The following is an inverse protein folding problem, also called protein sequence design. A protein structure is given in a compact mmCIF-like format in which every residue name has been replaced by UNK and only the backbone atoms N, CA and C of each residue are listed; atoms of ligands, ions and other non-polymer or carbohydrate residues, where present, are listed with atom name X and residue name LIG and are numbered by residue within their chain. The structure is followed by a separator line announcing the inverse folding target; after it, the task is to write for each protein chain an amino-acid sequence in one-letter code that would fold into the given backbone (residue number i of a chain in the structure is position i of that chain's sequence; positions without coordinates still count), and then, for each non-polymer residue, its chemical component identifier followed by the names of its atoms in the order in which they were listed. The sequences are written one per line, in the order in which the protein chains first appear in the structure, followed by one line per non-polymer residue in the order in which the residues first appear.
data_IF_451955696658
#
_entry.id   IF_451955696658
#
_cell.length_a   1.000
_cell.length_b   1.000
_cell.length_c   1.000
_cell.angle_alpha   90.00
_cell.angle_beta   90.00
_cell.angle_gamma   90.00
#
_symmetry.space_group_name_H-M   'P 1'
#
loop_
_entity.id
_entity.type
_entity.pdbx_description
1 polymer ?
#
# COMPACT_ATOMS: atom_id res chain seq x y z
N UNK A 1 -0.13 11.02 -20.04
CA UNK A 1 0.70 10.94 -19.34
C UNK A 1 0.91 10.09 -18.41
N UNK A 2 2.02 9.97 -17.94
CA UNK A 2 2.64 8.86 -16.64
C UNK A 2 3.56 9.40 -15.91
N UNK A 3 3.28 9.02 -14.66
CA UNK A 3 4.13 9.27 -13.29
C UNK A 3 4.41 8.40 -12.53
N UNK A 4 5.63 8.23 -12.79
CA UNK A 4 6.30 6.84 -12.54
C UNK A 4 6.54 6.42 -10.93
N UNK A 5 7.35 7.55 -10.19
CA UNK A 5 7.65 7.53 -9.55
C UNK A 5 7.69 9.13 -8.60
N UNK A 6 7.88 8.99 -7.00
CA UNK A 6 8.17 10.16 -6.25
C UNK A 6 9.02 10.96 -6.88
N UNK A 7 8.91 12.37 -6.97
CA UNK A 7 10.14 12.98 -7.16
C UNK A 7 11.79 13.05 -6.16
N UNK A 8 11.15 13.03 -5.03
CA UNK A 8 12.42 12.68 -4.35
C UNK A 8 12.04 11.60 -3.40
N UNK A 9 13.34 10.35 -3.22
CA UNK A 9 12.73 9.67 -2.24
C UNK A 9 13.84 9.46 -0.88
N UNK A 10 13.29 9.70 0.18
CA UNK A 10 14.13 9.37 1.46
C UNK A 10 13.77 8.36 1.63
N UNK A 11 15.15 7.26 2.23
CA UNK A 11 14.88 5.73 2.07
C UNK A 11 15.84 5.56 3.65
N UNK A 12 15.51 4.38 3.95
CA UNK A 12 16.62 4.04 5.08
C UNK A 12 16.43 4.42 6.73
N UNK A 13 17.81 4.29 7.63
CA UNK A 13 16.94 4.73 8.89
C UNK A 13 17.44 6.46 9.12
N UNK A 14 16.80 6.93 9.77
CA UNK A 14 16.70 8.68 9.41
C UNK A 14 16.40 9.27 8.69
N UNK A 15 15.66 8.46 7.65
CA UNK A 15 14.94 9.17 6.10
C UNK A 15 14.56 10.19 6.89
N UNK A 16 13.45 10.18 7.79
CA UNK A 16 12.82 11.75 8.14
C UNK A 16 13.40 12.55 8.71
N UNK A 17 14.73 12.94 9.11
CA UNK A 17 15.47 13.51 9.50
C UNK A 17 16.46 14.02 8.33
N UNK A 18 17.02 13.31 7.83
CA UNK A 18 17.38 13.94 6.29
C UNK A 18 16.29 14.61 5.13
N UNK A 19 15.12 14.07 5.46
CA UNK A 19 14.46 15.12 4.46
C UNK A 19 13.72 16.18 4.94
N UNK A 20 14.02 16.64 6.51
CA UNK A 20 13.36 18.05 6.76
C UNK A 20 13.73 19.03 5.88
N UNK A 21 15.05 19.29 5.44
CA UNK A 21 15.41 20.68 4.48
C UNK A 21 14.97 20.42 3.36
N UNK A 22 14.45 19.48 2.82
CA UNK A 22 13.88 19.48 1.28
C UNK A 22 11.83 20.05 1.62
N UNK A 23 11.62 19.42 2.88
CA UNK A 23 10.39 19.78 3.48
C UNK A 23 10.10 21.04 3.65
N UNK A 24 10.67 21.78 4.66
CA UNK A 24 10.99 23.01 5.30
C UNK A 24 11.10 24.16 3.72
N UNK A 25 11.77 23.74 2.41
CA UNK A 25 11.47 24.21 1.51
C UNK A 25 10.19 24.31 0.64
N UNK A 26 9.79 22.95 0.52
CA UNK A 26 8.48 22.79 -0.08
C UNK A 26 7.20 23.07 0.62
N UNK A 27 7.13 23.74 1.96
CA UNK A 27 6.07 23.80 2.67
C UNK A 27 6.35 24.75 3.93
N UNK A 28 5.33 25.98 4.13
CA UNK A 28 5.28 26.57 5.22
C UNK A 28 3.66 26.39 6.14
N UNK A 29 3.14 25.84 5.67
CA UNK A 29 1.75 25.35 6.29
C UNK A 29 1.40 24.28 6.15
N UNK A 30 2.01 23.15 6.29
CA UNK A 30 1.37 21.57 6.34
C UNK A 30 0.42 21.13 6.97
N UNK A 31 -0.69 20.35 6.51
CA UNK A 31 -1.12 19.25 7.15
C UNK A 31 -0.87 18.27 7.18
N UNK A 32 -0.62 17.43 8.57
CA UNK A 32 -0.39 16.67 9.20
C UNK A 32 -1.41 15.59 9.02
N UNK A 33 -1.92 14.55 8.41
CA UNK A 33 -2.91 13.83 7.80
C UNK A 33 -2.65 12.32 8.33
N UNK A 34 -3.33 11.75 9.98
CA UNK A 34 -3.33 10.29 10.12
C UNK A 34 -4.85 9.88 10.38
N UNK A 35 -4.67 8.51 11.04
CA UNK A 35 -5.73 8.04 11.40
C UNK A 35 -5.59 7.51 12.70
N UNK A 36 -6.52 6.66 13.41
CA UNK A 36 -6.73 6.15 14.44
C UNK A 36 -5.21 6.63 15.65
N UNK A 37 -5.37 6.19 16.72
CA UNK A 37 -4.36 6.20 17.82
C UNK A 37 -2.39 5.53 18.06
N UNK A 38 -2.77 4.70 17.28
CA UNK A 38 -2.00 3.72 17.29
C UNK A 38 -0.30 4.37 16.23
N UNK A 39 -0.71 5.37 15.57
CA UNK A 39 0.46 6.13 14.91
C UNK A 39 0.31 7.19 15.73
N UNK A 40 0.10 7.50 16.91
CA UNK A 40 -0.09 9.07 17.14
C UNK A 40 1.19 9.61 17.74
N UNK A 41 2.00 8.46 18.27
CA UNK A 41 3.45 8.85 18.98
C UNK A 41 4.20 9.63 17.60
N UNK A 42 4.08 8.30 16.74
CA UNK A 42 5.39 8.74 15.30
C UNK A 42 4.48 10.44 14.70
N UNK A 43 3.47 10.79 14.78
CA UNK A 43 3.13 11.80 14.41
C UNK A 43 3.22 12.87 15.18
N UNK A 44 3.01 12.62 16.43
CA UNK A 44 3.33 13.81 17.64
C UNK A 44 5.05 14.10 17.15
N UNK A 45 5.75 13.22 17.31
CA UNK A 45 7.46 13.59 16.97
C UNK A 45 7.64 14.23 14.93
N UNK A 46 6.95 14.02 14.55
CA UNK A 46 6.55 14.73 12.88
C UNK A 46 6.40 16.19 13.49
N UNK A 47 5.15 16.34 14.14
CA UNK A 47 4.59 17.60 13.97
C UNK A 47 5.57 18.56 15.66
N UNK A 48 6.32 17.68 16.08
CA UNK A 48 7.35 19.13 17.34
C UNK A 48 8.37 19.23 15.66
N UNK A 49 9.07 18.12 15.29
CA UNK A 49 10.09 18.64 14.80
C UNK A 49 10.33 19.52 13.41
N UNK A 50 8.77 19.75 13.13
CA UNK A 50 8.37 20.51 12.24
C UNK A 50 8.20 21.90 12.73
N UNK A 51 7.51 21.87 14.08
CA UNK A 51 7.41 22.96 14.57
C UNK A 51 8.47 23.73 14.98
N UNK A 52 9.33 23.10 15.40
CA UNK A 52 10.81 23.18 15.65
C UNK A 52 11.80 24.13 14.61
N UNK A 53 11.42 23.76 13.23
CA UNK A 53 11.46 24.63 12.31
C UNK A 53 10.41 25.63 11.88
N UNK A 54 10.12 26.13 13.36
CA UNK A 54 9.03 27.18 12.53
C UNK A 54 7.85 27.15 11.24
N UNK A 55 7.50 25.76 11.54
CA UNK A 55 6.37 26.00 10.36
C UNK A 55 5.04 25.80 10.95
N UNK A 56 3.79 26.48 10.35
CA UNK A 56 2.47 26.76 11.18
C UNK A 56 1.57 25.09 10.95
N UNK A 57 2.53 23.86 11.26
CA UNK A 57 1.72 22.83 11.33
C UNK A 57 -0.10 22.93 11.58
N UNK A 58 -0.42 22.32 11.20
CA UNK A 58 -1.73 21.92 11.52
C UNK A 58 -1.93 20.01 11.41
N UNK A 59 -2.92 19.52 12.33
CA UNK A 59 -3.25 18.33 12.12
C UNK A 59 -4.65 17.56 12.04
N UNK A 60 -4.87 16.63 11.44
CA UNK A 60 -6.33 15.91 11.17
C UNK A 60 -6.03 14.19 11.30
N UNK A 61 -7.26 14.15 11.09
CA UNK A 61 -7.24 12.74 11.12
C UNK A 61 -8.34 11.82 10.11
N UNK A 62 -8.70 11.39 9.70
CA UNK A 62 -9.59 10.18 8.99
C UNK A 62 -10.28 9.78 10.22
N UNK A 63 -11.62 9.92 10.30
CA UNK A 63 -12.80 9.28 11.31
C UNK A 63 -12.75 8.22 10.40
N UNK A 64 -12.94 7.42 9.48
CA UNK A 64 -13.83 6.32 8.68
C UNK A 64 -12.60 5.71 7.78
N UNK A 65 -12.22 6.44 6.57
CA UNK A 65 -11.49 5.67 5.50
C UNK A 65 -11.01 6.45 4.90
N UNK A 66 -10.22 6.51 3.16
CA UNK A 66 -10.23 7.06 2.37
C UNK A 66 -11.32 6.99 1.55
N UNK A 67 -12.69 7.79 2.27
CA UNK A 67 -13.83 8.10 1.64
C UNK A 67 -13.95 9.39 1.44
N UNK A 68 -15.14 9.94 0.57
CA UNK A 68 -15.67 10.97 0.34
C UNK A 68 -15.95 12.14 0.92
N UNK A 69 -16.63 11.38 2.11
CA UNK A 69 -16.62 11.92 3.77
C UNK A 69 -15.68 12.96 4.49
N UNK A 70 -14.78 12.28 4.61
CA UNK A 70 -13.16 12.41 5.06
C UNK A 70 -12.42 13.38 3.88
N UNK A 71 -12.45 13.25 2.62
CA UNK A 71 -11.92 13.92 1.81
C UNK A 71 -12.25 14.88 1.80
N UNK A 72 -13.49 15.17 1.82
CA UNK A 72 -14.61 16.34 1.92
C UNK A 72 -14.26 17.24 2.95
N UNK A 73 -14.30 16.93 4.18
CA UNK A 73 -13.82 17.15 5.16
C UNK A 73 -12.95 17.83 5.83
N UNK A 74 -11.48 17.19 4.71
CA UNK A 74 -10.18 17.45 4.92
C UNK A 74 -9.93 18.88 4.02
N UNK A 75 -10.30 18.60 3.06
CA UNK A 75 -10.70 19.84 2.02
C UNK A 75 -10.98 21.00 2.73
N UNK A 76 -12.26 21.23 3.22
CA UNK A 76 -12.48 22.19 3.72
C UNK A 76 -11.01 22.57 5.18
N UNK A 77 -10.73 21.91 5.54
CA UNK A 77 -9.98 22.06 6.94
C UNK A 77 -8.64 23.03 6.06
N UNK A 78 -8.05 22.33 4.79
CA UNK A 78 -6.88 22.76 4.16
C UNK A 78 -7.37 24.01 3.68
N UNK A 79 -8.74 24.75 3.07
CA UNK A 79 -8.77 25.72 2.47
C UNK A 79 -9.17 26.60 3.50
N UNK A 80 -9.86 26.67 4.46
CA UNK A 80 -10.12 27.39 5.65
C UNK A 80 -8.76 27.67 6.54
N UNK A 81 -7.51 27.15 6.28
CA UNK A 81 -6.51 27.33 7.18
C UNK A 81 -5.22 27.50 6.36
N UNK A 82 -6.03 28.07 4.86
CA UNK A 82 -4.31 28.37 3.78
C UNK A 82 -3.49 27.41 4.19
N UNK A 83 -3.57 25.91 4.12
CA UNK A 83 -2.57 24.91 4.10
C UNK A 83 -1.74 25.28 2.80
N UNK A 84 -0.51 24.62 2.39
CA UNK A 84 0.07 24.64 1.37
C UNK A 84 0.74 22.98 1.18
N UNK A 85 0.36 21.82 2.43
CA UNK A 85 1.01 21.08 1.43
C UNK A 85 0.38 19.91 1.96
N UNK A 86 0.08 18.82 2.24
CA UNK A 86 -0.08 17.65 2.91
C UNK A 86 1.02 16.61 3.07
N UNK A 87 1.23 16.11 4.62
CA UNK A 87 2.10 15.32 4.64
C UNK A 87 1.38 14.02 5.77
N UNK A 88 0.87 13.07 4.25
CA UNK A 88 0.08 11.88 5.11
C UNK A 88 1.06 11.15 5.59
N UNK A 89 0.59 10.87 6.72
CA UNK A 89 1.67 9.91 7.90
C UNK A 89 1.04 8.47 8.24
N UNK A 90 0.80 7.57 7.38
CA UNK A 90 0.40 6.69 8.32
C UNK A 90 0.26 4.93 7.46
N UNK A 91 -0.85 4.47 7.29
CA UNK A 91 -0.76 3.40 6.26
C UNK A 91 -1.55 3.40 5.08
N UNK A 92 -1.59 2.47 4.13
CA UNK A 92 -2.12 2.81 2.43
C UNK A 92 -3.39 3.71 2.62
N UNK A 93 -4.47 3.36 3.51
CA UNK A 93 -5.63 4.91 3.62
C UNK A 93 -5.16 5.86 3.92
N UNK A 94 -4.26 6.14 4.83
CA UNK A 94 -3.40 7.56 5.19
C UNK A 94 -3.18 8.22 3.73
N UNK A 95 -2.04 7.29 3.15
CA UNK A 95 -1.56 7.55 1.81
C UNK A 95 -2.29 7.79 0.88
N UNK A 96 -3.14 7.42 0.57
CA UNK A 96 -3.99 7.41 -0.79
C UNK A 96 -5.11 8.92 -0.55
N UNK A 97 -5.82 8.81 0.74
CA UNK A 97 -6.44 9.79 0.67
C UNK A 97 -5.48 11.43 1.12
N UNK A 98 -4.20 11.33 1.69
CA UNK A 98 -3.30 12.44 1.28
C UNK A 98 -3.15 13.08 0.08
N UNK A 99 -3.06 12.14 -0.95
CA UNK A 99 -2.74 11.79 -2.09
C UNK A 99 -3.84 12.40 -3.08
N UNK A 100 -5.09 11.94 -2.51
CA UNK A 100 -6.11 12.23 -3.75
C UNK A 100 -6.56 13.86 -2.83
N UNK A 101 -6.09 14.22 -1.93
CA UNK A 101 -6.82 15.76 -1.04
C UNK A 101 -5.37 16.58 -2.24
N UNK A 102 -4.66 16.23 -1.86
CA UNK A 102 -3.28 16.89 -2.60
C UNK A 102 -3.50 17.29 -4.17
N UNK A 103 -4.07 16.27 -4.73
CA UNK A 103 -4.71 16.42 -6.05
C UNK A 103 -5.67 16.95 -6.54
N UNK A 104 -6.53 16.73 -5.66
CA UNK A 104 -7.75 17.92 -5.88
C UNK A 104 -7.32 19.30 -5.06
N UNK A 105 -6.62 19.77 -4.75
CA UNK A 105 -6.40 20.82 -4.36
C UNK A 105 -5.10 21.25 -4.94
N UNK A 106 -4.34 21.04 -5.83
CA UNK A 106 -3.39 21.11 -6.42
C UNK A 106 -1.84 21.86 -5.66
N UNK A 107 -2.19 20.66 -4.08
CA UNK A 107 -0.98 21.44 -3.70
C UNK A 107 0.01 19.79 -3.46
N UNK A 108 1.14 20.00 -2.87
CA UNK A 108 2.08 19.03 -2.93
C UNK A 108 1.85 18.27 -1.94
N UNK A 109 1.89 16.69 -2.12
CA UNK A 109 1.86 15.73 -1.03
C UNK A 109 3.48 15.07 -0.91
N UNK A 110 3.53 14.98 0.70
CA UNK A 110 4.75 14.34 1.19
C UNK A 110 4.26 13.06 1.67
N UNK A 111 4.74 12.30 1.51
CA UNK A 111 3.81 10.79 1.79
C UNK A 111 4.97 9.76 2.94
N UNK A 112 4.73 10.06 3.87
CA UNK A 112 5.33 9.19 5.15
C UNK A 112 5.07 8.09 5.59
N UNK A 113 5.00 6.57 4.90
CA UNK A 113 4.67 5.30 5.44
C UNK A 113 4.94 5.00 6.96
N UNK A 114 4.08 4.90 7.94
CA UNK A 114 4.23 4.15 8.52
C UNK A 114 4.29 2.65 8.76
N UNK A 115 3.64 2.06 8.21
CA UNK A 115 4.41 0.46 8.14
C UNK A 115 4.18 0.29 6.32
N UNK A 116 5.01 -1.39 6.44
CA UNK A 116 5.31 -1.75 4.79
C UNK A 116 4.67 -2.67 4.52
N UNK A 117 2.61 -2.33 4.90
CA UNK A 117 2.22 -2.90 4.66
C UNK A 117 1.23 -2.67 3.10
N UNK A 118 1.52 -1.73 2.41
CA UNK A 118 1.38 -1.68 0.95
C UNK A 118 2.34 -0.47 -0.09
N UNK A 119 2.73 -0.39 -0.82
CA UNK A 119 2.85 0.18 -2.02
C UNK A 119 2.50 2.09 -2.19
N UNK A 120 1.53 1.99 -1.86
CA UNK A 120 0.39 3.06 -1.74
C UNK A 120 1.06 4.48 -2.02
N UNK A 121 2.06 4.43 -1.03
CA UNK A 121 2.97 5.85 -0.77
C UNK A 121 3.97 6.31 -1.67
N UNK A 122 3.89 5.17 -3.01
CA UNK A 122 4.91 5.35 -4.07
C UNK A 122 3.83 6.23 -4.91
N UNK A 123 2.61 5.46 -5.20
CA UNK A 123 1.98 5.46 -6.66
C UNK A 123 1.29 6.79 -6.65
N UNK A 124 1.11 7.22 -8.19
CA UNK A 124 0.08 8.05 -8.38
C UNK A 124 -0.92 7.29 -8.69
N UNK A 125 -1.59 7.00 -7.41
CA UNK A 125 -3.23 6.15 -7.60
C UNK A 125 -3.55 6.44 -6.18
N UNK A 126 -5.22 6.35 -5.85
CA UNK A 126 -5.71 6.51 -4.76
C UNK A 126 -6.70 5.57 -5.01
N UNK A 127 -7.04 4.07 -3.76
CA UNK A 127 -8.16 3.92 -3.64
C UNK A 127 -9.56 4.42 -2.83
N UNK A 128 -10.40 4.48 -3.62
CA UNK A 128 -11.86 5.06 -2.61
C UNK A 128 -12.36 4.30 -2.54
N UNK A 129 -13.25 3.92 -0.86
CA UNK A 129 -13.38 3.12 -0.09
C UNK A 129 -15.60 4.30 0.17
N UNK A 130 -16.28 3.19 0.88
CA UNK A 130 -17.01 3.20 1.29
C UNK A 130 -16.52 4.25 2.93
N UNK A 131 -17.28 4.60 4.01
CA UNK A 131 -17.47 5.02 4.99
C UNK A 131 -17.43 4.10 6.03
N UNK A 132 -17.63 2.72 5.45
CA UNK A 132 -17.93 1.17 5.66
C UNK A 132 -16.53 0.56 5.15
N UNK A 133 -15.43 0.90 4.41
CA UNK A 133 -14.54 0.16 4.11
C UNK A 133 -15.07 -0.75 2.77
N UNK A 134 -15.97 -0.79 2.14
CA UNK A 134 -16.10 -1.05 0.98
C UNK A 134 -15.54 -0.63 -0.15
N UNK A 135 -14.75 -0.82 -0.65
CA UNK A 135 -14.27 -0.77 -2.26
C UNK A 135 -15.24 0.12 -3.24
N UNK A 136 -15.03 1.18 -3.40
CA UNK A 136 -15.24 1.97 -4.49
C UNK A 136 -14.90 1.94 -5.88
N UNK A 137 -13.68 2.07 -5.96
CA UNK A 137 -12.55 2.26 -7.44
C UNK A 137 -11.58 3.11 -6.61
N UNK A 138 -10.32 2.72 -7.92
CA UNK A 138 -9.37 3.63 -7.93
C UNK A 138 -9.37 4.41 -8.50
N UNK A 139 -8.69 5.77 -8.96
CA UNK A 139 -8.08 6.69 -9.19
C UNK A 139 -7.15 7.36 -9.76
N UNK A 140 -6.82 7.30 -10.55
CA UNK A 140 -5.44 7.99 -11.69
C UNK A 140 -5.23 9.15 -11.00
N UNK A 141 -4.17 9.84 -10.57
CA UNK A 141 -3.82 10.74 -9.68
C UNK A 141 -2.68 11.59 -10.91
N UNK A 142 -2.85 12.67 -10.93
CA UNK A 142 -1.99 13.73 -11.95
C UNK A 142 -0.46 13.65 -11.91
N UNK A 143 -0.46 13.15 -10.30
CA UNK A 143 1.58 12.61 -10.15
C UNK A 143 1.63 12.33 -8.98
N UNK A 144 2.84 11.75 -8.85
CA UNK A 144 3.21 10.68 -7.47
C UNK A 144 3.54 11.95 -6.46
N UNK A 145 3.72 11.53 -5.41
CA UNK A 145 3.81 12.29 -4.23
C UNK A 145 5.01 13.03 -4.46
N UNK A 146 5.06 14.49 -4.18
CA UNK A 146 6.52 15.16 -4.17
C UNK A 146 7.85 14.72 -3.48
N UNK A 147 7.70 14.02 -2.49
CA UNK A 147 8.43 14.01 -1.40
C UNK A 147 7.70 12.36 -0.75
N UNK A 148 8.65 10.85 -0.94
CA UNK A 148 8.36 10.00 -0.16
C UNK A 148 9.25 9.61 1.06
N UNK A 149 9.00 9.57 2.35
CA UNK A 149 10.01 9.39 3.16
C UNK A 149 9.75 8.08 3.69
N UNK A 150 10.62 7.03 3.77
CA UNK A 150 10.51 5.49 3.80
C UNK A 150 11.58 5.66 4.94
N UNK A 151 11.27 5.79 5.96
CA UNK A 151 12.37 5.60 6.92
C UNK A 151 11.70 4.32 7.84
N UNK A 152 12.92 3.83 8.00
CA UNK A 152 13.09 2.08 8.64
C UNK A 152 12.68 2.35 9.99
N UNK A 153 12.86 2.97 10.50
CA UNK A 153 13.23 3.14 12.27
C UNK A 153 11.28 3.72 12.35
N UNK A 154 10.75 4.10 11.58
CA UNK A 154 9.53 4.46 11.44
C UNK A 154 8.39 3.18 11.53
N UNK A 155 8.52 2.41 10.41
CA UNK A 155 8.41 1.60 10.00
C UNK A 155 8.65 0.18 10.80
N UNK A 156 9.50 -0.16 11.79
CA UNK A 156 9.96 -0.70 11.98
C UNK A 156 8.86 -0.89 13.65
N UNK A 157 8.50 0.08 13.71
CA UNK A 157 7.35 0.10 14.96
C UNK A 157 6.00 -0.41 14.67
N UNK A 158 5.83 -0.33 13.50
CA UNK A 158 4.63 -1.25 13.28
C UNK A 158 4.32 -2.55 13.53
N UNK A 159 3.03 -2.97 13.38
CA UNK A 159 2.94 -4.54 14.09
C UNK A 159 3.55 -5.18 12.96
N UNK A 160 4.05 -6.79 13.35
CA UNK A 160 4.91 -7.35 11.69
C UNK A 160 3.62 -8.14 11.26
N UNK A 161 2.25 -7.84 11.79
CA UNK A 161 1.30 -8.38 10.48
C UNK A 161 1.17 -7.53 9.04
N UNK A 162 1.53 -6.50 9.80
CA UNK A 162 1.57 -5.30 8.54
C UNK A 162 2.40 -5.40 7.50
N UNK A 163 3.71 -6.07 8.25
CA UNK A 163 4.85 -6.62 6.80
C UNK A 163 4.18 -7.86 6.28
N UNK A 164 3.57 -8.67 7.16
CA UNK A 164 3.22 -9.85 6.61
C UNK A 164 2.06 -9.84 5.17
N UNK A 165 1.14 -9.16 5.90
CA UNK A 165 0.36 -8.38 4.41
C UNK A 165 0.83 -7.64 3.28
N UNK A 166 1.97 -7.05 3.83
CA UNK A 166 2.92 -5.96 2.81
C UNK A 166 3.74 -7.46 1.54
N UNK A 167 4.03 -8.33 2.25
CA UNK A 167 4.40 -9.25 1.74
C UNK A 167 3.39 -10.16 0.63
N UNK A 168 2.18 -9.96 0.83
CA UNK A 168 1.03 -10.73 0.13
C UNK A 168 0.56 -9.89 -0.75
N UNK A 169 0.67 -8.87 -0.68
CA UNK A 169 -0.02 -8.03 -1.46
C UNK A 169 1.38 -7.49 -2.72
N UNK A 170 2.05 -7.52 -2.29
CA UNK A 170 3.73 -7.45 -3.65
C UNK A 170 3.93 -8.97 -3.94
N UNK A 171 3.42 -9.82 -3.55
CA UNK A 171 3.60 -10.97 -4.34
C UNK A 171 2.67 -10.89 -5.21
N UNK A 172 1.43 -10.47 -5.50
CA UNK A 172 0.30 -10.47 -6.00
C UNK A 172 0.64 -9.59 -7.15
N UNK A 173 1.86 -8.64 -7.40
CA UNK A 173 2.75 -8.42 -8.80
C UNK A 173 3.02 -9.23 -9.61
N UNK A 174 3.33 -10.04 -9.43
CA UNK A 174 4.20 -11.17 -10.18
C UNK A 174 2.98 -11.65 -10.73
N UNK A 175 2.07 -11.79 -9.96
CA UNK A 175 0.81 -13.31 -10.42
C UNK A 175 0.20 -12.85 -11.00
N UNK A 176 -0.32 -11.50 -11.12
CA UNK A 176 -1.13 -10.78 -11.76
C UNK A 176 -0.99 -10.07 -13.24
N UNK A 177 0.41 -9.39 -12.83
CA UNK A 177 1.05 -8.44 -14.15
C UNK A 177 1.51 -9.64 -14.80
N UNK A 178 2.00 -10.67 -14.81
CA UNK A 178 2.27 -12.16 -15.33
C UNK A 178 1.46 -12.62 -16.38
N UNK A 179 -0.09 -12.61 -16.05
CA UNK A 179 -1.11 -12.92 -17.00
C UNK A 179 -1.80 -11.63 -17.62
N UNK A 180 -1.88 -10.99 -17.09
CA UNK A 180 -2.89 -9.78 -17.73
C UNK A 180 -1.78 -8.70 -18.77
N UNK A 181 -0.56 -9.01 -18.77
CA UNK A 181 0.43 -8.29 -19.29
C UNK A 181 1.59 -9.16 -20.19
N UNK A 182 0.88 -10.48 -20.31
CA UNK A 182 2.36 -11.43 -20.89
C UNK A 182 2.44 -11.12 -22.66
N UNK A 183 0.92 -10.72 -22.90
CA UNK A 183 0.97 -10.41 -24.45
C UNK A 183 1.09 -9.15 -25.00
N UNK A 184 1.43 -8.30 -23.93
CA UNK A 184 1.32 -7.03 -24.53
C UNK A 184 2.63 -6.57 -24.72
N UNK A 185 2.92 -5.67 -26.21
CA UNK A 185 3.90 -5.28 -26.86
C UNK A 185 4.33 -4.03 -26.52
N UNK A 186 4.67 -3.92 -25.68
CA UNK A 186 4.87 -2.40 -24.57
C UNK A 186 6.38 -2.88 -24.06
N UNK A 187 7.62 -2.25 -24.45
CA UNK A 187 8.94 -2.09 -23.96
C UNK A 187 9.02 -2.27 -21.88
N UNK A 188 8.33 -1.34 -21.37
CA UNK A 188 8.09 -0.66 -19.91
C UNK A 188 7.48 -1.52 -19.70
N UNK A 189 6.17 -2.07 -20.24
CA UNK A 189 4.90 -2.92 -19.34
C UNK A 189 6.32 -4.33 -19.00
N UNK A 190 6.93 -5.19 -20.07
CA UNK A 190 7.64 -6.20 -20.17
C UNK A 190 8.80 -5.61 -19.13
N UNK A 191 9.57 -4.96 -19.05
CA UNK A 191 10.68 -4.70 -18.16
C UNK A 191 9.61 -4.25 -16.54
N UNK A 192 8.76 -3.69 -16.26
CA UNK A 192 7.57 -3.94 -14.80
C UNK A 192 7.48 -5.38 -14.65
N UNK A 193 7.10 -6.67 -15.64
CA UNK A 193 6.80 -7.63 -15.04
C UNK A 193 8.35 -8.23 -15.00
N UNK A 194 9.67 -8.44 -15.62
CA UNK A 194 10.86 -8.65 -14.75
C UNK A 194 11.08 -8.03 -13.58
N UNK A 195 10.85 -7.07 -13.23
CA UNK A 195 10.53 -6.39 -12.04
C UNK A 195 10.38 -7.02 -10.98
N UNK A 196 9.07 -7.16 -11.03
CA UNK A 196 7.65 -8.00 -10.51
C UNK A 196 8.18 -9.68 -10.12
N UNK A 197 8.97 -10.33 -11.24
CA UNK A 197 9.50 -11.50 -10.75
C UNK A 197 10.68 -11.62 -10.19
N UNK A 198 11.40 -10.90 -9.90
CA UNK A 198 12.52 -10.10 -8.69
C UNK A 198 12.23 -10.04 -7.76
N UNK A 199 11.30 -8.81 -7.99
CA UNK A 199 10.58 -8.94 -6.53
C UNK A 199 9.75 -10.05 -5.92
N UNK A 200 8.65 -11.23 -6.54
CA UNK A 200 8.42 -12.39 -6.31
C UNK A 200 9.64 -12.89 -5.43
N UNK A 201 10.78 -13.28 -5.98
CA UNK A 201 11.88 -14.22 -5.87
C UNK A 201 12.71 -13.73 -4.53
N UNK A 202 12.28 -12.05 -4.17
CA UNK A 202 13.21 -11.97 -3.36
C UNK A 202 11.91 -12.10 -1.59
N UNK A 203 10.99 -11.90 -2.24
CA UNK A 203 10.34 -12.44 -1.32
C UNK A 203 9.90 -13.14 -0.68
N UNK A 204 10.29 -14.43 -1.94
CA UNK A 204 9.49 -16.17 -1.22
C UNK A 204 11.37 -16.40 -0.58
N UNK A 205 12.21 -15.59 -0.50
CA UNK A 205 13.17 -16.55 0.03
C UNK A 205 13.51 -15.58 1.12
N UNK A 206 12.86 -14.35 1.35
CA UNK A 206 13.72 -13.52 2.73
C UNK A 206 12.33 -12.84 3.55
N UNK A 207 11.55 -12.98 2.94
CA UNK A 207 10.05 -12.82 3.53
C UNK A 207 9.84 -13.83 4.65
N UNK A 208 10.07 -14.58 5.04
CA UNK A 208 9.92 -15.28 6.55
C UNK A 208 10.69 -14.85 7.40
N UNK A 209 12.30 -14.96 7.06
CA UNK A 209 12.98 -14.21 7.62
C UNK A 209 12.96 -12.77 8.43
N UNK A 210 12.42 -11.83 7.21
CA UNK A 210 11.99 -10.59 7.69
C UNK A 210 11.31 -10.37 8.60
N UNK A 211 10.13 -11.67 8.70
CA UNK A 211 8.94 -11.25 9.20
C UNK A 211 9.40 -11.73 10.81
N UNK A 212 10.08 -12.60 11.02
CA UNK A 212 10.65 -13.31 12.17
C UNK A 212 11.47 -12.30 13.47
N UNK A 213 12.32 -11.50 12.21
CA UNK A 213 13.76 -10.75 12.92
C UNK A 213 13.57 -9.16 12.36
N UNK A 214 12.09 -8.98 12.38
CA UNK A 214 11.46 -7.01 12.56
C UNK A 214 12.03 -6.69 13.33
N UNK A 215 11.97 -6.87 14.53
CA UNK A 215 12.88 -5.88 15.45
C UNK A 215 14.11 -5.85 15.28
N UNK A 216 15.46 -6.63 14.44
CA UNK A 216 16.89 -6.51 14.48
C UNK A 216 17.28 -5.63 13.42
N UNK A 217 16.42 -5.35 12.99
CA UNK A 217 16.27 -4.10 11.62
C UNK A 217 17.50 -4.70 10.82
N UNK A 218 17.42 -6.17 10.55
CA UNK A 218 18.49 -6.33 10.05
C UNK A 218 18.63 -6.58 7.79
N UNK A 219 19.30 -7.16 7.70
CA UNK A 219 19.13 -6.49 6.14
C UNK A 219 18.29 -7.49 5.25
N UNK A 220 17.72 -8.51 5.50
CA UNK A 220 16.75 -9.24 4.93
C UNK A 220 15.05 -8.33 5.33
N UNK A 221 15.30 -7.79 6.82
CA UNK A 221 14.02 -7.17 6.80
C UNK A 221 14.25 -5.78 6.36
N UNK A 222 15.32 -5.02 6.36
CA UNK A 222 15.19 -4.10 5.44
C UNK A 222 14.69 -3.61 3.36
N UNK A 223 15.57 -5.72 3.42
CA UNK A 223 15.13 -5.46 2.04
C UNK A 223 14.03 -5.72 1.61
N UNK A 224 13.01 -6.58 2.80
CA UNK A 224 11.75 -6.92 2.51
C UNK A 224 10.69 -5.82 2.81
N UNK A 225 11.53 -5.01 3.95
CA UNK A 225 10.66 -3.82 3.97
C UNK A 225 10.29 -3.13 2.54
N UNK A 226 11.47 -2.45 2.11
CA UNK A 226 11.64 -1.97 0.87
C UNK A 226 10.97 -2.50 -0.91
N UNK A 227 11.20 -3.79 -0.70
CA UNK A 227 10.26 -4.44 -1.68
C UNK A 227 9.02 -4.27 -1.55
N UNK A 228 8.26 -4.47 -0.21
CA UNK A 228 7.07 -4.35 -0.32
C UNK A 228 6.52 -2.93 -0.61
N UNK A 229 7.56 -1.81 0.08
CA UNK A 229 6.92 -0.19 -0.18
C UNK A 229 7.43 0.35 -1.22
N UNK A 230 8.50 -0.26 -1.94
CA UNK A 230 9.42 0.92 -3.19
C UNK A 230 9.82 -0.36 -4.22
N UNK A 231 10.02 -0.92 -4.25
CA UNK A 231 9.95 -2.32 -5.49
C UNK A 231 8.81 -2.51 -6.19
N UNK A 232 7.53 -2.82 -5.28
CA UNK A 232 6.45 -2.98 -5.58
C UNK A 232 5.51 -1.62 -6.17
N UNK A 233 5.65 -0.69 -5.67
CA UNK A 233 5.47 0.72 -6.51
C UNK A 233 5.96 1.30 -7.18
N UNK A 234 7.17 0.73 -7.58
CA UNK A 234 7.88 1.05 -9.29
C UNK A 234 7.45 0.51 -10.23
N UNK A 235 7.36 -1.02 -10.09
CA UNK A 235 5.96 -1.71 -10.50
C UNK A 235 4.96 -1.36 -11.30
N UNK A 236 4.46 -0.85 -10.37
CA UNK A 236 3.06 0.23 -10.63
C UNK A 236 3.22 0.85 -11.17
N UNK A 237 4.23 2.04 -10.83
CA UNK A 237 4.63 3.01 -11.80
C UNK A 237 4.97 3.14 -12.88
N UNK A 238 5.53 2.04 -13.46
CA UNK A 238 6.34 1.57 -14.35
C UNK A 238 5.17 0.92 -15.66
N UNK A 239 4.90 0.22 -15.30
CA UNK A 239 3.36 -1.02 -15.68
C UNK A 239 2.32 0.18 -15.75
N UNK A 240 2.10 0.39 -14.97
CA UNK A 240 0.53 1.39 -15.00
C UNK A 240 -0.59 0.60 -14.77
N UNK A 241 -1.25 0.64 -15.92
CA UNK A 241 -3.28 0.05 -15.08
C UNK A 241 -2.86 -1.16 -15.71
N UNK A 242 -2.04 -1.74 -16.52
CA UNK A 242 -1.52 -3.01 -17.40
C UNK A 242 -0.91 -4.05 -15.94
N UNK A 243 0.15 -3.68 -15.25
CA UNK A 243 0.45 -3.90 -14.27
C UNK A 243 0.08 -4.27 -12.89
N UNK A 244 -1.07 -3.56 -12.98
CA UNK A 244 -2.02 -3.33 -11.35
C UNK A 244 -2.97 -4.55 -10.80
N UNK A 245 -3.78 -4.90 -11.39
CA UNK A 245 -4.80 -6.09 -10.88
C UNK A 245 -5.47 -7.12 -11.73
N UNK A 246 -5.74 -8.09 -11.29
CA UNK A 246 -6.08 -9.24 -12.57
C UNK A 246 -7.44 -9.63 -11.26
N UNK A 247 -7.08 -11.22 -11.04
CA UNK A 247 -8.49 -11.94 -9.72
C UNK A 247 -8.00 -11.69 -8.53
N UNK A 248 -7.06 -11.41 -8.19
CA UNK A 248 -6.70 -11.65 -6.64
C UNK A 248 -6.96 -9.75 -5.97
N UNK A 249 -6.96 -9.10 -6.85
CA UNK A 249 -7.08 -7.41 -6.33
C UNK A 249 -9.33 -7.78 -6.78
N UNK A 250 -9.30 -8.32 -7.53
CA UNK A 250 -10.77 -8.45 -8.06
C UNK A 250 -11.70 -9.20 -6.74
N UNK A 251 -10.86 -9.96 -6.58
CA UNK A 251 -11.26 -10.93 -5.02
C UNK A 251 -11.20 -10.15 -4.56
N UNK A 252 -10.34 -9.17 -3.93
CA UNK A 252 -10.08 -8.74 -2.81
C UNK A 252 -11.62 -7.69 -2.69
N UNK A 253 -11.64 -6.65 -4.01
CA UNK A 253 -12.69 -5.69 -3.75
C UNK A 253 -13.91 -6.58 -3.81
N UNK A 254 -14.42 -7.65 -4.47
CA UNK A 254 -15.74 -8.37 -3.97
C UNK A 254 -15.76 -8.51 -2.48
N UNK A 255 -15.00 -9.07 -1.32
CA UNK A 255 -14.77 -9.54 0.03
C UNK A 255 -15.26 -8.56 0.49
N UNK A 256 -14.56 -7.23 -0.10
CA UNK A 256 -14.62 -5.72 0.93
C UNK A 256 -16.47 -5.30 0.45
N UNK A 257 -17.13 -6.04 0.07
CA UNK A 257 -18.78 -5.65 -0.22
C UNK A 257 -19.03 -6.58 1.01
N UNK A 258 -19.01 -7.75 1.40
CA UNK A 258 -19.19 -8.57 1.69
C UNK A 258 -18.91 -8.38 3.46
N UNK A 259 -17.47 -7.99 4.20
CA UNK A 259 -17.13 -8.13 5.04
C UNK A 259 -17.36 -6.46 5.59
N UNK A 260 -18.12 -5.93 6.47
CA UNK A 260 -18.34 -4.58 7.09
C UNK A 260 -17.22 -4.62 7.64
N UNK A 261 -16.29 -5.20 7.80
CA UNK A 261 -15.39 -5.15 9.54
C UNK A 261 -13.66 -4.72 8.62
N UNK A 262 -13.55 -3.71 9.14
CA UNK A 262 -12.11 -3.27 9.08
C UNK A 262 -10.87 -4.49 9.70
N UNK A 263 -11.25 -5.63 9.95
CA UNK A 263 -10.86 -6.91 10.74
C UNK A 263 -9.23 -6.89 9.94
N UNK A 264 -9.70 -7.05 8.93
CA UNK A 264 -8.73 -8.10 7.70
C UNK A 264 -8.05 -6.97 7.15
N UNK A 265 -6.38 -7.12 7.42
CA UNK A 265 -5.61 -6.13 6.46
C UNK A 265 -5.65 -6.02 4.89
N UNK A 266 -5.23 -5.33 3.97
CA UNK A 266 -5.74 -5.54 2.62
C UNK A 266 -5.17 -7.03 1.83
N UNK A 267 -3.64 -6.93 2.16
CA UNK A 267 -2.79 -7.85 1.60
C UNK A 267 -3.30 -9.09 1.86
N UNK A 268 -3.79 -9.42 3.49
CA UNK A 268 -4.34 -10.74 3.87
C UNK A 268 -5.58 -11.03 3.03
N UNK A 269 -6.25 -10.25 2.30
CA UNK A 269 -7.65 -10.45 1.64
C UNK A 269 -7.10 -10.95 0.29
N UNK A 270 -6.21 -9.78 -0.11
CA UNK A 270 -5.27 -10.06 -1.41
C UNK A 270 -4.31 -11.18 -1.61
N UNK A 271 -3.96 -11.86 -0.62
CA UNK A 271 -3.31 -12.87 -0.33
C UNK A 271 -4.08 -14.62 -0.37
N UNK A 272 -5.30 -14.19 -0.19
CA UNK A 272 -5.90 -15.11 -0.22
C UNK A 272 -6.84 -15.54 -1.84
N UNK A 273 -7.45 -14.34 -2.12
CA UNK A 273 -7.28 -14.11 -3.78
C UNK A 273 -6.49 -14.50 -4.58
N UNK A 274 -5.04 -14.24 -4.28
CA UNK A 274 -3.62 -15.43 -5.24
C UNK A 274 -4.18 -16.57 -5.12
N UNK A 275 -4.13 -17.00 -3.82
CA UNK A 275 -4.02 -18.52 -3.84
C UNK A 275 -5.31 -19.16 -4.67
N UNK A 276 -6.53 -18.22 -4.84
CA UNK A 276 -7.86 -18.40 -5.79
C UNK A 276 -7.44 -18.42 -7.29
N UNK A 277 -6.97 -17.27 -7.57
CA UNK A 277 -6.43 -16.87 -9.14
C UNK A 277 -5.58 -18.05 -9.20
N UNK A 278 -4.84 -18.36 -8.78
CA UNK A 278 -3.59 -19.14 -9.51
C UNK A 278 -4.78 -20.89 -8.94
N UNK A 279 -5.55 -21.16 -8.02
CA UNK A 279 -6.28 -22.28 -8.42
C UNK A 279 -7.43 -22.39 -9.50
N UNK A 280 -8.03 -21.29 -10.14
CA UNK A 280 -8.55 -20.77 -11.85
C UNK A 280 -7.43 -21.48 -12.66
N UNK A 281 -6.80 -20.56 -12.51
CA UNK A 281 -5.36 -21.20 -13.45
C UNK A 281 -4.55 -22.50 -13.56
N UNK A 282 -5.00 -23.11 -12.89
CA UNK A 282 -4.09 -24.60 -12.99
C UNK A 282 -5.18 -25.10 -13.29
N UNK A 283 -6.70 -24.75 -12.62
CA UNK A 283 -8.36 -25.85 -13.60
C UNK A 283 -8.22 -25.72 -14.66
N UNK A 284 -8.28 -24.36 -15.13
CA UNK A 284 -8.77 -23.86 -17.16
C UNK A 284 -7.67 -24.43 -17.23
N UNK A 285 -6.11 -24.41 -17.21
CA UNK A 285 -5.28 -24.22 -18.55
C UNK A 285 -4.60 -25.29 -17.94
N UNK A 286 -4.32 -26.52 -16.84
CA UNK A 286 -4.08 -27.53 -16.69
C UNK A 286 -2.28 -27.08 -16.57
N UNK A 287 -2.55 -26.25 -15.71
CA UNK A 287 -1.30 -25.24 -15.62
C UNK A 287 -0.40 -25.86 -14.74
N UNK A 288 0.42 -26.86 -14.63
CA UNK A 288 1.25 -27.34 -13.42
C UNK A 288 2.42 -26.27 -12.51
N UNK A 289 2.96 -25.06 -13.21
CA UNK A 289 2.83 -24.18 -12.40
C UNK A 289 2.39 -23.10 -11.68
N UNK A 290 1.05 -23.39 -12.05
CA UNK A 290 0.15 -22.31 -10.98
C UNK A 290 0.27 -23.70 -9.69
N UNK A 291 -0.05 -24.88 -9.84
CA UNK A 291 -0.22 -25.96 -8.76
C UNK A 291 1.36 -25.73 -7.93
N UNK A 292 2.54 -25.70 -8.37
CA UNK A 292 3.04 -25.51 -7.45
C UNK A 292 3.71 -23.94 -6.71
N UNK A 293 3.12 -22.75 -7.16
CA UNK A 293 3.18 -21.58 -7.12
C UNK A 293 2.04 -22.00 -5.34
N UNK A 294 1.41 -22.23 -5.53
CA UNK A 294 -0.18 -22.75 -4.65
C UNK A 294 0.67 -23.27 -3.34
N UNK A 295 1.46 -24.57 -3.45
CA UNK A 295 2.23 -25.17 -2.95
C UNK A 295 3.17 -24.01 -1.89
N UNK A 296 3.88 -23.11 -2.78
CA UNK A 296 5.21 -22.28 -2.30
C UNK A 296 4.43 -21.44 -1.63
N UNK A 297 3.54 -20.53 -1.86
CA UNK A 297 2.79 -19.53 -1.44
C UNK A 297 1.94 -20.31 0.05
N UNK A 298 1.64 -21.27 0.04
CA UNK A 298 0.61 -21.84 1.12
C UNK A 298 1.57 -22.19 2.40
N UNK A 299 2.90 -22.37 2.60
CA UNK A 299 3.77 -22.62 3.09
C UNK A 299 4.52 -21.41 3.66
N UNK A 300 4.94 -20.33 2.75
CA UNK A 300 5.23 -18.62 2.94
C UNK A 300 4.33 -18.12 4.21
N UNK A 301 2.46 -18.32 3.50
CA UNK A 301 1.98 -17.60 4.19
C UNK A 301 1.67 -18.05 5.40
N UNK A 302 1.53 -19.32 5.59
CA UNK A 302 1.54 -20.44 7.13
C UNK A 302 2.61 -19.39 7.93
N UNK A 303 3.60 -19.25 7.30
CA UNK A 303 4.81 -19.31 8.22
C UNK A 303 4.42 -17.35 8.69
N UNK A 304 4.00 -16.74 7.81
CA UNK A 304 3.45 -15.63 8.35
C UNK A 304 2.54 -15.11 9.14
N UNK A 305 1.69 -16.24 9.25
CA UNK A 305 0.20 -15.66 9.86
C UNK A 305 -0.63 -15.40 8.88
N UNK A 306 -0.93 -15.63 7.59
CA UNK A 306 -1.89 -14.71 6.79
C UNK A 306 -2.58 -15.95 6.70
N UNK A 307 -4.20 -15.21 6.77
CA UNK A 307 -5.72 -16.55 6.20
C UNK A 307 -5.06 -17.06 4.80
N UNK A 308 -5.13 -18.06 4.60
CA UNK A 308 -5.12 -18.95 3.69
C UNK A 308 -6.60 -19.90 2.85
N UNK A 309 -7.40 -19.38 3.12
CA UNK A 309 -8.62 -19.92 3.32
C UNK A 309 -9.81 -18.74 3.23
N UNK A 310 -10.70 -18.65 2.38
CA UNK A 310 -12.17 -17.45 2.53
C UNK A 310 -12.93 -17.91 4.12
N UNK A 311 -12.91 -19.28 4.51
CA UNK A 311 -13.35 -18.96 5.43
C UNK A 311 -12.21 -18.81 6.88
N UNK A 312 -11.40 -18.42 6.70
CA UNK A 312 -10.15 -17.83 7.73
C UNK A 312 -10.48 -16.37 7.83
N UNK A 313 -11.62 -15.85 6.66
CA UNK A 313 -11.45 -14.48 6.42
C UNK A 313 -13.21 -14.12 7.03
N UNK A 314 -13.62 -15.15 7.63
CA UNK A 314 -14.26 -15.38 8.41
C UNK A 314 -15.93 -14.73 7.43
N UNK A 315 -16.16 -15.58 6.02
CA UNK A 315 -16.61 -15.61 5.16
C UNK A 315 -17.79 -17.43 5.08
N UNK A 316 -18.62 -17.29 5.24
CA UNK A 316 -19.24 -18.54 5.03
C UNK A 316 -20.21 -18.39 3.40
N UNK A 317 -19.14 -18.77 2.25
CA UNK A 317 -19.34 -19.06 0.97
C UNK A 317 -21.07 -19.22 0.34
N UNK A 318 -21.26 -20.08 1.34
CA UNK A 318 -23.05 -20.61 1.09
C UNK A 318 -23.85 -19.61 2.06
N UNK A 319 -23.54 -18.55 2.84
CA UNK A 319 -24.68 -17.94 3.16
C UNK A 319 -24.71 -16.43 2.54
N UNK A 320 -26.16 -15.78 2.52
CA UNK A 320 -26.58 -14.62 1.74
C UNK A 320 -26.17 -14.31 0.05
N UNK A 321 -25.97 -15.81 -0.77
CA UNK A 321 -25.01 -15.11 -2.50
C UNK A 321 -24.26 -14.83 -2.11
N UNK A 322 -23.09 -14.86 -1.05
CA UNK A 322 -21.94 -14.70 -1.08
C UNK A 322 -20.86 -15.14 -2.29
N UNK A 323 -21.42 -16.71 -2.77
CA UNK A 323 -20.44 -16.95 -4.31
C UNK A 323 -20.72 -16.03 -5.27
N UNK A 324 -21.90 -15.56 -5.46
CA UNK A 324 -22.70 -15.30 -6.64
C UNK A 324 -21.66 -13.04 -6.62
N UNK A 325 -21.34 -12.89 -5.14
CA UNK A 325 -20.29 -11.41 -5.10
C UNK A 325 -18.90 -11.56 -5.21
N UNK A 326 -18.67 -12.85 -5.19
CA UNK A 326 -17.05 -13.38 -5.17
C UNK A 326 -16.50 -13.28 -6.93
#
# INVERSE_FOLDING_TARGET
MQSISPETIFRGNDAWQKSLPHIIKLTKSPLILGRGIHTNNLRNKIFRDLKNQNLNVKCANLRFDCCYEDISRINNIVLKNNIDSVIAAGGGKVLDAGKYISDCLDIPCITVPLSASTCAGWTALSNIYTKYGQFIKDVALGSCPKILVYDHKFIQTAPSRTLASGIADALAKWYESSITSSKIDDGLVQQAIQISRVLRDQLLIDGEKAFRSQFENNLSWRNTVEACGLTAGLVGGIGGEKCRTAAAHAIHNAITQIITTNKFLHGEIVGVGLLLQLRLEGMKNNNKLADQSIKQLLVLMKQLNLPTTIAQLGINVFENNNLEKI
#
